data_IF_557847631184
#
_entry.id   IF_557847631184
#
_cell.length_a   1.000
_cell.length_b   1.000
_cell.length_c   1.000
_cell.angle_alpha   90.00
_cell.angle_beta   90.00
_cell.angle_gamma   90.00
#
_symmetry.space_group_name_H-M   'P 1'
#
loop_
_entity.id
_entity.type
_entity.pdbx_description
1 polymer ?
#
# COMPACT_ATOMS: atom_id res chain seq x y z
N UNK A 1 24.38 7.54 18.71
CA UNK A 1 23.54 6.61 17.40
C UNK A 1 23.10 5.40 18.09
N UNK A 2 21.50 5.22 17.61
CA UNK A 2 20.76 4.09 17.98
C UNK A 2 21.78 2.52 17.77
N UNK A 3 21.96 1.87 18.39
CA UNK A 3 22.16 0.17 17.80
C UNK A 3 20.92 -0.76 17.96
N UNK A 4 19.74 -0.42 17.84
CA UNK A 4 18.66 -1.14 18.22
C UNK A 4 17.17 -0.79 17.07
N UNK A 5 16.54 -1.81 17.07
CA UNK A 5 14.90 -1.46 16.55
C UNK A 5 14.46 -0.81 17.79
N UNK A 6 12.95 0.21 17.81
CA UNK A 6 12.22 0.34 18.46
C UNK A 6 10.95 -0.75 18.76
N UNK A 7 10.31 -1.32 19.49
CA UNK A 7 9.25 -2.73 19.82
C UNK A 7 7.50 -1.81 19.44
N UNK A 8 7.78 -1.07 18.25
CA UNK A 8 6.60 -0.51 18.52
C UNK A 8 6.37 -0.73 17.06
N UNK A 9 4.73 -0.12 16.94
CA UNK A 9 4.47 -0.67 15.34
C UNK A 9 4.47 0.89 14.22
N UNK A 10 5.70 0.54 13.12
CA UNK A 10 6.07 1.38 12.01
C UNK A 10 5.29 2.29 11.62
N UNK A 11 4.02 1.89 11.45
CA UNK A 11 2.86 2.44 10.81
C UNK A 11 2.15 3.67 11.92
N UNK A 12 1.56 3.12 13.03
CA UNK A 12 0.80 3.96 14.24
C UNK A 12 1.58 4.21 15.30
N UNK A 13 2.75 3.94 15.36
CA UNK A 13 3.74 4.20 16.38
C UNK A 13 3.09 3.10 17.72
N UNK A 14 2.15 2.51 17.92
CA UNK A 14 1.24 1.36 18.91
C UNK A 14 2.27 0.36 19.18
N UNK A 15 2.05 0.38 20.72
CA UNK A 15 2.56 -1.12 20.88
C UNK A 15 1.77 -2.67 20.72
N UNK A 16 0.43 -2.68 20.61
CA UNK A 16 -0.46 -3.66 20.14
C UNK A 16 -0.38 -4.33 18.82
N UNK A 17 0.56 -5.46 18.87
CA UNK A 17 0.82 -6.30 17.64
C UNK A 17 -0.21 -7.47 16.88
N UNK A 18 -1.16 -8.08 17.65
CA UNK A 18 -1.66 -8.79 17.19
C UNK A 18 -1.44 -10.11 16.33
N UNK A 19 -1.91 -10.89 16.05
CA UNK A 19 -1.34 -12.26 15.30
C UNK A 19 -0.87 -12.39 13.84
N UNK A 20 -1.33 -11.30 13.18
CA UNK A 20 -0.15 -10.92 11.84
C UNK A 20 0.68 -10.03 11.67
N UNK A 21 1.33 -9.35 12.76
CA UNK A 21 2.46 -8.69 12.31
C UNK A 21 3.42 -8.99 11.66
N UNK A 22 3.81 -8.38 10.86
CA UNK A 22 4.56 -8.76 9.99
C UNK A 22 5.82 -7.32 10.32
N UNK A 23 6.75 -7.40 9.06
CA UNK A 23 8.23 -6.10 8.85
C UNK A 23 7.92 -5.79 8.33
N UNK A 24 8.61 -4.51 7.81
CA UNK A 24 8.65 -3.13 7.10
C UNK A 24 9.51 -3.85 5.71
N UNK A 25 10.22 -4.59 5.83
CA UNK A 25 11.04 -5.85 4.84
C UNK A 25 10.21 -6.50 4.10
N UNK A 26 9.01 -6.33 4.51
CA UNK A 26 7.96 -7.77 3.94
C UNK A 26 8.13 -7.17 2.33
N UNK A 27 8.42 -8.26 1.53
CA UNK A 27 8.45 -7.94 -0.07
C UNK A 27 6.90 -7.65 -0.76
N UNK A 28 6.07 -8.56 0.17
CA UNK A 28 4.63 -8.54 -0.57
C UNK A 28 3.89 -6.87 -0.02
N UNK A 29 4.35 -6.25 1.87
CA UNK A 29 3.95 -5.44 2.30
C UNK A 29 4.35 -3.93 1.43
N UNK A 30 5.80 -4.37 1.07
CA UNK A 30 6.14 -3.41 0.50
C UNK A 30 5.50 -2.94 -1.23
N UNK A 31 5.28 -3.83 -1.54
CA UNK A 31 4.32 -4.00 -2.78
C UNK A 31 3.20 -2.90 -2.89
N UNK A 32 2.57 -3.47 -1.78
CA UNK A 32 1.29 -3.06 -1.66
C UNK A 32 1.44 -1.25 -1.12
N UNK A 33 2.58 -1.18 -0.10
CA UNK A 33 2.60 0.25 0.49
C UNK A 33 3.18 1.46 -0.54
N UNK A 34 3.98 1.09 -1.62
CA UNK A 34 4.22 1.52 -2.54
C UNK A 34 3.21 2.33 -3.82
N UNK A 35 2.14 1.70 -3.81
CA UNK A 35 1.02 1.58 -4.21
C UNK A 35 0.04 3.01 -3.04
N UNK A 36 0.54 2.84 -2.16
CA UNK A 36 -1.04 3.20 -0.99
C UNK A 36 -0.46 4.58 -0.37
N UNK A 37 1.07 4.79 0.09
CA UNK A 37 2.05 5.58 0.49
C UNK A 37 2.15 6.42 -0.95
N UNK A 38 2.29 8.01 -0.71
CA UNK A 38 3.26 8.95 -2.15
C UNK A 38 4.58 8.94 -1.35
N UNK A 39 5.36 8.36 -0.50
CA UNK A 39 6.67 8.80 0.10
C UNK A 39 6.69 6.72 0.02
N UNK A 40 8.37 7.11 -0.04
CA UNK A 40 8.75 5.40 0.29
C UNK A 40 9.24 5.27 1.82
N UNK A 41 8.79 4.47 2.83
CA UNK A 41 9.31 3.98 3.56
C UNK A 41 10.03 3.11 3.78
N UNK A 42 11.23 3.97 4.29
CA UNK A 42 12.92 2.91 4.13
C UNK A 42 12.51 2.40 6.10
N UNK A 43 13.50 0.73 5.84
CA UNK A 43 13.87 0.54 7.04
C UNK A 43 15.56 1.54 7.70
N UNK A 44 15.30 1.39 9.14
CA UNK A 44 16.52 2.56 9.62
C UNK A 44 16.66 1.87 11.13
N UNK A 45 17.60 2.03 11.02
CA UNK A 45 18.29 1.46 12.84
C UNK A 45 17.73 2.64 13.69
N UNK A 46 16.88 2.26 14.80
CA UNK A 46 16.00 3.50 15.47
C UNK A 46 15.21 3.99 15.13
N UNK A 47 14.80 3.18 14.42
CA UNK A 47 12.64 3.11 13.77
C UNK A 47 12.18 1.83 14.06
N UNK A 48 11.15 1.79 14.22
CA UNK A 48 10.33 0.58 14.39
C UNK A 48 10.90 -0.34 13.28
N UNK A 49 10.62 -1.66 13.02
CA UNK A 49 10.56 -2.32 11.98
C UNK A 49 9.23 -3.10 12.01
N UNK A 50 8.51 -3.62 13.18
CA UNK A 50 7.01 -4.08 12.52
C UNK A 50 6.09 -3.38 12.56
N UNK A 51 5.52 -3.99 11.65
CA UNK A 51 4.06 -2.99 11.63
C UNK A 51 3.03 -4.21 12.01
N UNK A 52 1.97 -3.43 12.98
CA UNK A 52 0.88 -4.44 13.65
C UNK A 52 0.09 -4.93 12.54
N UNK A 53 -0.64 -5.64 13.26
CA UNK A 53 -1.90 -6.26 12.38
C UNK A 53 -3.04 -5.56 11.99
N UNK A 54 -3.47 -4.67 12.34
CA UNK A 54 -4.67 -4.09 11.92
C UNK A 54 -3.90 -2.72 10.86
N UNK A 55 -3.02 -2.23 11.06
CA UNK A 55 -1.99 -1.79 10.23
C UNK A 55 -1.12 -2.45 8.72
N UNK A 56 -1.51 -3.71 8.54
CA UNK A 56 -1.16 -4.40 7.61
C UNK A 56 -2.81 -4.66 7.28
N UNK A 57 -3.65 -5.02 7.76
CA UNK A 57 -5.18 -4.79 7.10
C UNK A 57 -5.05 -4.12 6.48
N UNK A 58 -5.16 -2.28 6.78
CA UNK A 58 -5.40 -1.20 6.47
C UNK A 58 -4.72 -1.05 5.22
N UNK A 59 -3.73 -1.09 5.06
CA UNK A 59 -2.69 -1.20 4.42
C UNK A 59 -3.48 -2.34 2.88
N UNK A 60 -3.28 -3.59 2.98
CA UNK A 60 -4.14 -4.06 2.17
C UNK A 60 -5.33 -3.60 1.74
N UNK A 61 -6.24 -3.25 2.21
CA UNK A 61 -7.78 -2.33 2.11
C UNK A 61 -7.34 -1.64 1.12
N UNK A 62 -6.30 -0.11 1.80
CA UNK A 62 -6.32 0.84 0.19
C UNK A 62 -5.57 0.09 -0.53
N UNK A 63 -4.82 -0.68 -0.61
CA UNK A 63 -3.96 -1.03 -1.96
C UNK A 63 -5.61 -1.80 -2.58
N UNK A 64 -6.40 -2.88 -1.68
CA UNK A 64 -7.10 -3.68 -3.03
C UNK A 64 -8.42 -1.98 -3.72
N UNK A 65 -8.40 -1.43 -3.08
CA UNK A 65 -9.31 -0.13 -3.49
C UNK A 65 -8.86 0.47 -4.33
N UNK A 66 -7.14 0.81 -4.28
CA UNK A 66 -6.73 1.81 -5.06
C UNK A 66 -6.57 0.95 -6.92
N UNK A 67 -6.65 -0.63 -6.67
CA UNK A 67 -6.65 -1.26 -7.75
C UNK A 67 -7.57 -1.45 -8.51
N UNK A 68 -8.67 -1.79 -7.54
CA UNK A 68 -10.42 -1.47 -8.07
C UNK A 68 -10.29 -0.36 -8.76
N UNK A 69 -9.77 0.77 -8.53
CA UNK A 69 -9.94 2.53 -8.93
C UNK A 69 -9.58 2.31 -10.58
N UNK A 70 -8.07 2.15 -10.19
CA UNK A 70 -6.86 1.92 -11.77
C UNK A 70 -7.57 0.92 -12.81
N UNK A 71 -8.33 -0.26 -12.27
CA UNK A 71 -8.80 -1.07 -13.74
C UNK A 71 -10.39 -0.20 -14.12
N UNK A 72 -11.38 0.12 -13.23
CA UNK A 72 -11.91 1.18 -13.56
C UNK A 72 -11.69 2.05 -14.60
N UNK A 73 -10.75 2.87 -14.20
CA UNK A 73 -9.95 4.13 -15.28
C UNK A 73 -9.65 3.44 -16.36
N UNK A 74 -8.91 2.51 -16.25
CA UNK A 74 -8.53 2.06 -17.81
C UNK A 74 -9.75 1.33 -18.68
N UNK A 75 -11.06 0.74 -18.15
CA UNK A 75 -11.76 0.40 -19.05
C UNK A 75 -12.59 1.21 -19.03
N UNK A 76 -12.73 2.67 -18.56
CA UNK A 76 -13.19 4.06 -18.96
C UNK A 76 -12.73 4.30 -20.24
N UNK A 77 -11.02 4.87 -20.37
CA UNK A 77 -10.08 5.62 -21.06
C UNK A 77 -10.29 4.41 -22.27
N UNK A 78 -10.38 2.92 -22.30
CA UNK A 78 -10.25 2.12 -23.48
C UNK A 78 -11.79 2.37 -24.09
N UNK A 79 -13.27 2.68 -23.60
CA UNK A 79 -14.14 2.85 -24.12
C UNK A 79 -13.85 4.33 -24.74
N UNK A 80 -13.38 4.81 -24.30
CA UNK A 80 -13.65 6.72 -25.31
C UNK A 80 -12.33 6.50 -26.27
N UNK A 81 -11.47 5.05 -26.63
CA UNK A 81 -11.13 5.49 -27.82
C UNK A 81 -11.40 4.19 -28.86
N UNK A 82 -12.84 4.46 -28.87
CA UNK A 82 -13.69 3.50 -29.61
C UNK A 82 -14.28 4.66 -29.99
N UNK A 83 -13.88 5.19 -31.33
CA UNK A 83 -14.33 5.99 -31.78
C UNK A 83 -16.03 5.62 -32.36
N UNK A 84 -17.37 6.04 -32.41
CA UNK A 84 -18.18 6.03 -33.00
C UNK A 84 -17.83 5.72 -34.28
N UNK A 85 -18.76 4.75 -35.15
CA UNK A 85 -18.33 4.98 -36.54
C UNK A 85 -19.38 6.11 -36.63
N UNK A 86 -18.49 6.64 -37.64
CA UNK A 86 -19.11 7.83 -38.90
C UNK A 86 -20.06 7.65 -39.79
N UNK A 87 -21.33 7.72 -39.92
CA UNK A 87 -22.57 7.29 -40.48
C UNK A 87 -22.27 8.53 -41.17
N UNK A 88 -22.05 8.09 -42.76
CA UNK A 88 -21.87 8.97 -43.57
C UNK A 88 -23.11 8.96 -44.32
N UNK A 89 -24.23 9.98 -44.37
CA UNK A 89 -25.19 10.05 -45.15
C UNK A 89 -25.44 10.48 -46.62
#
# INVERSE_FOLDING_TARGET
IPTSYIANCRLCLGTEFGNRCTTIIDESLITMMKQVFPIVIVNQIGLPMNVCTECVKTVEAFYMFSSQKRKMKSEVNNLTHCQLPKIVG
#
